data_IF_874510440795
#
_entry.id   IF_874510440795
#
_cell.length_a   1.000
_cell.length_b   1.000
_cell.length_c   1.000
_cell.angle_alpha   90.00
_cell.angle_beta   90.00
_cell.angle_gamma   90.00
#
_symmetry.space_group_name_H-M   'P 1'
#
loop_
_entity.id
_entity.type
_entity.pdbx_description
1 polymer ?
#
# COMPACT_ATOMS: atom_id res chain seq x y z
N UNK A 1 14.56 10.83 7.48
CA UNK A 1 12.95 10.65 7.84
C UNK A 1 12.81 9.66 8.92
N UNK A 2 11.70 9.60 9.85
CA UNK A 2 11.83 9.36 10.84
C UNK A 2 10.68 7.69 11.14
N UNK A 3 10.99 7.14 11.62
CA UNK A 3 10.70 5.54 11.43
C UNK A 3 9.18 5.28 11.90
N UNK A 4 8.16 4.91 11.98
CA UNK A 4 6.65 4.69 12.59
C UNK A 4 6.82 4.09 14.32
N UNK A 5 7.99 3.22 14.46
CA UNK A 5 8.94 2.17 15.53
C UNK A 5 10.25 2.60 15.51
N UNK A 6 10.47 2.90 17.13
CA UNK A 6 11.29 2.97 17.72
C UNK A 6 12.30 1.48 17.68
N UNK A 7 13.65 1.09 18.19
CA UNK A 7 14.10 -0.08 18.63
C UNK A 7 13.84 -0.19 20.26
N UNK A 8 13.49 0.51 21.26
CA UNK A 8 12.90 0.36 22.49
C UNK A 8 11.30 -0.18 22.25
N UNK A 9 10.69 0.01 21.33
CA UNK A 9 8.84 -0.63 20.94
C UNK A 9 9.00 -1.99 20.56
N UNK A 10 10.46 -2.27 19.63
CA UNK A 10 10.41 -3.56 19.29
C UNK A 10 10.86 -4.32 20.65
N UNK A 11 11.86 -3.80 21.42
CA UNK A 11 12.33 -4.83 22.82
C UNK A 11 11.07 -5.12 23.58
N UNK A 12 10.18 -3.53 23.50
CA UNK A 12 9.40 -4.06 24.75
C UNK A 12 8.09 -5.34 24.18
N UNK A 13 8.03 -5.27 22.43
CA UNK A 13 7.21 -5.95 21.69
C UNK A 13 7.52 -7.36 21.78
N UNK A 14 8.88 -7.25 21.52
CA UNK A 14 9.96 -8.99 21.30
C UNK A 14 10.31 -9.18 22.46
N UNK A 15 10.60 -8.69 23.79
CA UNK A 15 10.50 -9.50 25.17
C UNK A 15 12.34 -9.58 24.76
N UNK A 16 13.48 -8.37 23.75
CA UNK A 16 14.57 -8.57 24.17
C UNK A 16 15.15 -7.57 24.22
N UNK A 17 16.75 -7.55 24.83
CA UNK A 17 16.98 -6.27 24.58
C UNK A 17 18.43 -6.72 23.42
N UNK A 18 18.71 -5.74 22.93
CA UNK A 18 19.48 -5.73 21.32
C UNK A 18 20.61 -4.13 22.16
N UNK A 19 21.67 -4.80 21.63
CA UNK A 19 23.29 -4.00 21.49
C UNK A 19 23.89 -4.40 20.33
N UNK A 20 25.06 -3.33 20.42
CA UNK A 20 25.84 -2.89 19.06
C UNK A 20 25.22 -3.21 17.83
N UNK A 21 25.99 -4.17 17.16
CA UNK A 21 25.62 -3.93 15.56
C UNK A 21 24.23 -4.81 15.67
N UNK A 22 23.75 -5.40 16.50
CA UNK A 22 22.11 -5.75 16.15
C UNK A 22 21.04 -4.99 16.11
N UNK A 23 21.46 -3.70 17.22
CA UNK A 23 20.62 -2.71 17.35
C UNK A 23 20.43 -2.15 16.26
N UNK A 24 21.92 -1.33 15.83
CA UNK A 24 22.17 -0.84 14.25
C UNK A 24 21.23 -1.64 12.78
N UNK A 25 21.34 -2.75 12.98
CA UNK A 25 20.59 -3.64 11.95
C UNK A 25 19.05 -3.56 12.62
N UNK A 26 18.68 -3.68 13.54
CA UNK A 26 16.79 -3.46 13.81
C UNK A 26 16.14 -1.96 13.65
N UNK A 27 17.38 -0.98 13.89
CA UNK A 27 17.05 1.00 13.49
C UNK A 27 16.63 0.69 11.91
N UNK A 28 17.96 -0.13 11.58
CA UNK A 28 17.95 -0.21 9.67
C UNK A 28 16.77 -0.44 9.30
N UNK A 29 16.31 -1.75 9.62
CA UNK A 29 15.29 -2.24 9.16
C UNK A 29 13.75 -1.81 9.72
N UNK A 30 14.14 -0.90 11.07
CA UNK A 30 12.59 -0.06 11.10
C UNK A 30 12.22 0.85 10.37
N UNK A 31 13.02 1.43 9.62
CA UNK A 31 13.55 2.92 8.34
C UNK A 31 12.87 2.18 7.45
N UNK A 32 13.49 1.07 7.33
CA UNK A 32 13.05 0.73 5.49
C UNK A 32 11.86 -0.06 5.48
N UNK A 33 11.11 -0.71 6.76
CA UNK A 33 9.63 -1.27 6.86
C UNK A 33 8.51 0.15 6.66
N UNK A 34 9.43 0.95 7.41
CA UNK A 34 8.70 2.35 7.30
C UNK A 34 8.33 2.91 6.25
N UNK A 35 9.15 2.98 5.38
CA UNK A 35 9.68 3.25 3.98
C UNK A 35 8.76 2.73 3.23
N UNK A 36 8.48 1.45 3.18
CA UNK A 36 7.92 0.18 2.85
C UNK A 36 6.33 0.70 3.03
N UNK A 37 5.95 0.73 4.10
CA UNK A 37 4.92 1.15 4.61
C UNK A 37 3.58 2.39 4.17
N UNK A 38 4.30 3.90 3.73
CA UNK A 38 4.30 4.95 3.28
C UNK A 38 4.00 4.90 1.89
N UNK A 39 4.29 4.00 0.83
CA UNK A 39 3.72 3.72 -0.52
C UNK A 39 2.44 2.91 -0.36
N UNK A 40 2.08 2.52 0.76
CA UNK A 40 0.48 1.69 1.00
C UNK A 40 -0.17 2.59 1.78
N UNK A 41 0.10 3.62 2.23
CA UNK A 41 -0.65 4.78 2.81
C UNK A 41 -1.49 5.83 1.47
N UNK A 42 -2.84 5.71 1.51
CA UNK A 42 -3.12 6.90 0.49
C UNK A 42 -3.00 7.86 1.59
N UNK A 43 -2.74 8.97 -0.06
CA UNK A 43 -2.43 10.30 0.66
C UNK A 43 -3.65 10.85 1.03
N UNK A 44 -3.77 11.78 2.52
CA UNK A 44 -5.10 12.42 3.32
C UNK A 44 -5.35 11.35 4.26
N UNK A 45 -4.98 9.94 4.24
CA UNK A 45 -4.93 8.97 5.51
C UNK A 45 -3.89 8.65 6.53
N UNK A 46 -4.45 8.78 7.05
CA UNK A 46 -3.36 8.91 8.77
C UNK A 46 -4.17 7.61 9.69
N UNK A 47 -3.25 6.24 9.23
CA UNK A 47 -3.55 4.99 10.32
C UNK A 47 -3.37 5.48 11.37
N UNK A 48 -3.89 4.95 12.58
CA UNK A 48 -3.83 4.56 13.98
C UNK A 48 -2.04 4.81 14.20
N UNK A 49 -1.91 5.00 15.35
CA UNK A 49 -0.35 5.23 15.97
C UNK A 49 0.62 3.78 16.17
N UNK A 50 -0.46 3.23 17.13
CA UNK A 50 -0.06 1.93 17.60
C UNK A 50 -0.18 0.94 16.84
N UNK A 51 -1.53 1.25 15.48
CA UNK A 51 -1.14 0.08 14.48
C UNK A 51 -0.16 0.22 13.54
N UNK A 52 0.41 1.24 13.26
CA UNK A 52 1.76 1.47 12.56
C UNK A 52 2.61 1.03 13.05
N UNK A 53 2.92 0.95 14.52
CA UNK A 53 4.20 0.48 15.16
C UNK A 53 3.93 -1.17 15.44
N UNK A 54 2.67 -1.36 15.87
CA UNK A 54 2.69 -2.86 15.74
C UNK A 54 3.03 -3.64 14.46
N UNK A 55 2.33 -3.17 13.04
CA UNK A 55 2.71 -3.43 11.90
C UNK A 55 4.63 -3.27 11.50
N UNK A 56 4.97 -2.44 11.85
CA UNK A 56 6.36 -2.23 11.72
C UNK A 56 7.09 -3.16 12.46
N UNK A 57 6.85 -3.53 13.69
CA UNK A 57 7.48 -4.31 14.04
C UNK A 57 7.11 -5.89 14.19
N UNK A 58 5.81 -5.97 13.63
CA UNK A 58 5.85 -7.05 12.73
C UNK A 58 6.83 -7.67 11.67
N UNK A 59 6.84 -6.40 10.55
CA UNK A 59 7.65 -7.36 9.59
C UNK A 59 8.91 -7.62 9.55
N UNK A 60 9.52 -6.43 11.02
CA UNK A 60 10.94 -6.48 11.05
C UNK A 60 10.89 -7.58 11.97
N UNK A 61 10.22 -8.39 12.79
CA UNK A 61 10.01 -9.85 13.44
C UNK A 61 10.55 -11.03 12.21
N UNK A 62 9.49 -10.30 11.23
CA UNK A 62 9.69 -11.58 10.25
C UNK A 62 10.64 -11.51 9.83
N UNK A 63 11.12 -10.95 9.52
CA UNK A 63 12.68 -10.17 8.73
C UNK A 63 13.63 -10.59 9.42
N UNK A 64 13.67 -10.63 10.74
CA UNK A 64 14.99 -11.39 11.70
C UNK A 64 15.23 -13.38 11.90
N UNK A 65 13.25 -13.44 11.86
CA UNK A 65 12.75 -14.79 12.13
C UNK A 65 13.38 -15.64 11.04
N UNK A 66 13.12 -15.20 9.33
CA UNK A 66 13.31 -15.48 8.08
C UNK A 66 14.46 -14.80 7.68
N UNK A 67 15.54 -14.37 7.33
CA UNK A 67 16.32 -13.57 7.08
C UNK A 67 16.62 -14.06 5.20
N UNK A 68 16.75 -15.37 5.29
CA UNK A 68 17.34 -16.35 3.72
C UNK A 68 16.05 -16.41 2.83
N UNK A 69 14.99 -16.04 3.08
CA UNK A 69 13.44 -15.94 2.08
C UNK A 69 13.21 -17.50 1.92
N UNK A 70 13.92 -18.62 2.80
CA UNK A 70 14.25 -20.08 2.48
C UNK A 70 12.29 -20.27 2.57
N UNK A 71 11.57 -20.92 1.79
CA UNK A 71 10.72 -21.52 1.48
C UNK A 71 10.72 -22.66 2.39
N UNK A 72 11.71 -23.31 2.23
CA UNK A 72 11.95 -25.06 2.93
C UNK A 72 13.32 -25.12 3.38
N UNK A 73 13.62 -25.54 4.59
CA UNK A 73 14.49 -26.14 5.03
C UNK A 73 14.37 -27.42 5.59
N UNK A 74 15.58 -28.33 5.04
CA UNK A 74 15.64 -29.45 5.42
C UNK A 74 16.73 -29.66 6.46
N UNK A 75 16.19 -29.81 7.31
CA UNK A 75 17.38 -30.15 8.56
C UNK A 75 17.46 -32.02 9.08
N UNK A 76 18.50 -32.37 8.27
CA UNK A 76 18.37 -33.85 8.78
C UNK A 76 17.42 -34.45 7.59
N UNK A 77 16.33 -35.86 8.21
CA UNK A 77 15.09 -36.26 8.10
C UNK A 77 13.95 -35.33 7.82
N UNK A 78 13.81 -33.99 8.17
CA UNK A 78 12.67 -33.24 8.88
C UNK A 78 12.72 -32.37 7.84
N UNK A 79 11.93 -32.06 7.21
CA UNK A 79 11.47 -31.27 5.97
C UNK A 79 9.99 -30.38 6.68
N UNK A 80 10.84 -29.00 7.40
CA UNK A 80 9.71 -28.03 7.35
C UNK A 80 9.45 -27.13 6.42
N UNK A 81 8.35 -26.69 6.46
CA UNK A 81 7.73 -25.84 5.49
C UNK A 81 7.17 -24.33 6.05
N UNK A 82 8.54 -23.42 5.59
CA UNK A 82 7.93 -22.40 6.38
C UNK A 82 7.06 -21.49 5.32
N UNK A 83 6.16 -21.37 6.04
CA UNK A 83 4.62 -21.02 5.08
C UNK A 83 4.66 -19.39 4.69
N UNK A 84 5.66 -18.92 4.78
CA UNK A 84 5.57 -17.08 4.44
C UNK A 84 7.14 -16.97 3.74
N UNK A 85 6.81 -15.99 2.62
CA UNK A 85 7.80 -15.63 2.00
C UNK A 85 9.30 -14.44 2.52
N UNK A 86 10.16 -15.28 3.20
CA UNK A 86 10.74 -14.49 4.04
C UNK A 86 11.32 -13.21 3.43
N UNK A 87 11.73 -12.44 4.02
CA UNK A 87 11.85 -10.27 3.50
C UNK A 87 11.14 -9.75 4.05
N UNK A 88 11.43 -8.51 3.72
CA UNK A 88 10.66 -7.20 4.01
C UNK A 88 9.46 -7.02 3.37
N UNK A 89 8.13 -7.61 3.79
CA UNK A 89 7.10 -7.60 3.06
C UNK A 89 6.06 -7.46 3.60
N UNK A 90 4.41 -6.71 3.50
CA UNK A 90 3.66 -6.35 4.26
C UNK A 90 2.85 -7.74 3.62
N UNK A 91 1.87 -8.30 4.36
CA UNK A 91 0.81 -9.57 3.84
C UNK A 91 -0.05 -8.43 3.44
N UNK A 92 -1.04 -9.48 3.05
CA UNK A 92 -2.01 -8.42 2.40
C UNK A 92 -3.33 -7.48 3.47
N UNK A 93 -3.17 -8.91 4.87
CA UNK A 93 -4.48 -7.83 6.23
C UNK A 93 -3.30 -6.83 6.21
N UNK A 94 -1.96 -6.68 6.45
CA UNK A 94 -1.75 -5.28 7.01
C UNK A 94 -1.63 -4.55 5.83
N UNK A 95 -1.53 -4.49 4.33
CA UNK A 95 -1.73 -3.87 3.48
C UNK A 95 -2.98 -3.04 3.77
N UNK A 96 -4.30 -4.03 4.19
CA UNK A 96 -5.84 -3.39 4.66
C UNK A 96 -5.80 -3.00 5.61
N UNK A 97 -5.48 -3.07 6.44
CA UNK A 97 -5.23 -2.03 7.91
C UNK A 97 -4.29 -0.82 7.65
N UNK A 98 -3.76 -0.50 6.54
CA UNK A 98 -2.58 0.72 6.45
C UNK A 98 -3.85 1.38 5.40
N UNK A 99 -5.34 0.75 5.17
CA UNK A 99 -6.28 1.74 4.16
C UNK A 99 -7.41 2.13 4.64
N UNK A 100 -7.91 2.97 4.48
CA UNK A 100 -9.22 3.57 4.77
C UNK A 100 -9.99 1.73 4.73
N UNK A 101 -10.91 1.55 5.94
CA UNK A 101 -11.88 0.17 6.16
C UNK A 101 -13.34 0.32 4.60
N UNK A 102 -13.71 1.56 4.70
CA UNK A 102 -14.42 1.86 3.68
C UNK A 102 -14.04 2.43 1.84
N UNK A 103 -14.10 1.91 1.15
CA UNK A 103 -14.56 2.66 0.13
C UNK A 103 -15.78 3.50 0.35
N UNK A 104 -16.47 3.23 0.54
CA UNK A 104 -17.85 4.45 1.56
C UNK A 104 -17.27 5.11 2.45
N UNK A 105 -16.53 6.15 1.92
CA UNK A 105 -16.46 7.30 2.58
C UNK A 105 -17.64 8.18 2.36
N UNK A 106 -18.43 8.35 3.31
CA UNK A 106 -19.79 9.21 3.53
C UNK A 106 -19.49 10.71 2.91
N UNK A 107 -17.80 11.06 2.73
CA UNK A 107 -17.58 11.99 1.77
C UNK A 107 -17.21 11.61 0.18
N UNK A 108 -16.88 10.29 -0.46
CA UNK A 108 -16.61 9.97 -1.82
C UNK A 108 -17.22 10.94 -2.86
N UNK A 109 -18.67 10.96 -2.70
CA UNK A 109 -19.87 11.94 -3.10
C UNK A 109 -19.24 13.69 -3.08
N UNK A 110 -18.22 13.86 -2.34
CA UNK A 110 -17.79 15.21 -2.18
C UNK A 110 -16.23 15.04 -2.91
N UNK A 111 -15.35 14.05 -3.33
CA UNK A 111 -14.28 14.46 -3.88
C UNK A 111 -14.00 14.68 -4.68
N UNK A 112 -15.14 14.36 -6.18
CA UNK A 112 -15.33 15.32 -7.08
C UNK A 112 -17.10 15.96 -7.55
N UNK A 113 -16.16 16.64 -7.57
CA UNK A 113 -17.10 17.98 -7.95
C UNK A 113 -17.27 17.97 -9.41
N UNK A 114 -18.02 17.14 -10.45
CA UNK A 114 -18.57 17.38 -11.56
C UNK A 114 -19.62 18.23 -11.73
N UNK A 115 -19.31 19.88 -11.97
CA UNK A 115 -19.57 20.58 -12.78
C UNK A 115 -20.03 20.85 -14.16
N UNK A 116 -21.99 19.90 -14.21
CA UNK A 116 -22.53 19.98 -15.59
C UNK A 116 -22.16 21.49 -15.92
N UNK A 117 -21.05 21.43 -17.23
CA UNK A 117 -20.91 22.90 -17.48
C UNK A 117 -21.88 22.91 -18.79
N UNK A 118 -23.26 23.34 -19.01
CA UNK A 118 -23.96 23.30 -20.20
C UNK A 118 -23.31 24.62 -20.60
N UNK A 119 -22.37 24.32 -21.75
CA UNK A 119 -22.19 25.54 -22.49
C UNK A 119 -22.57 26.05 -23.90
N UNK A 120 -24.08 25.22 -23.41
CA UNK A 120 -25.26 26.00 -24.59
C UNK A 120 -24.76 25.31 -25.97
N UNK A 121 -24.61 23.99 -26.28
CA UNK A 121 -24.53 23.26 -27.24
C UNK A 121 -25.93 23.40 -28.03
N UNK A 122 -26.05 24.07 -29.26
CA UNK A 122 -27.12 24.35 -30.17
C UNK A 122 -27.84 22.91 -30.16
N UNK A 123 -29.16 23.35 -29.32
CA UNK A 123 -30.02 21.96 -29.56
C UNK A 123 -30.10 20.93 -30.39
N UNK A 124 -29.94 19.26 -30.04
CA UNK A 124 -29.82 18.58 -30.90
C UNK A 124 -31.64 18.71 -31.58
N UNK A 125 -31.26 19.79 -32.96
CA UNK A 125 -32.84 19.01 -33.80
C UNK A 125 -32.43 17.79 -34.43
N UNK A 126 -33.63 16.90 -34.40
CA UNK A 126 -33.76 15.88 -35.16
C UNK A 126 -33.81 16.16 -37.04
N UNK A 127 -32.67 16.52 -37.01
CA UNK A 127 -32.49 16.71 -38.99
C UNK A 127 -33.89 15.84 -39.78
N UNK A 128 -34.38 16.58 -40.70
CA UNK A 128 -35.67 15.71 -41.46
C UNK A 128 -34.97 14.03 -42.07
N UNK A 129 -36.30 13.30 -41.79
CA UNK A 129 -35.79 11.68 -42.48
C UNK A 129 -35.40 11.82 -43.91
N UNK A 130 -34.19 11.50 -43.81
CA UNK A 130 -33.29 11.23 -45.03
C UNK A 130 -31.68 10.86 -44.84
N UNK A 131 -31.94 9.70 -44.56
CA UNK A 131 -30.72 8.76 -45.10
C UNK A 131 -29.85 9.00 -45.61
N UNK A 132 -28.76 8.40 -45.61
CA UNK A 132 -27.17 8.70 -46.47
C UNK A 132 -27.03 9.43 -47.62
N UNK A 133 -26.03 10.13 -47.83
CA UNK A 133 -24.77 9.93 -48.54
C UNK A 133 -23.62 10.27 -48.19
N UNK A 134 -22.18 9.77 -47.79
CA UNK A 134 -21.14 9.49 -48.24
C UNK A 134 -20.22 10.69 -48.81
N UNK A 135 -19.44 10.77 -48.08
CA UNK A 135 -17.92 11.85 -48.68
C UNK A 135 -17.13 12.33 -47.47
N UNK A 136 -16.15 10.95 -47.81
CA UNK A 136 -14.43 11.50 -47.14
C UNK A 136 -14.11 12.76 -48.16
N UNK A 137 -12.94 12.80 -47.02
CA UNK A 137 -11.76 14.15 -47.97
C UNK A 137 -12.21 15.80 -47.90
N UNK A 138 -11.42 16.76 -47.78
CA UNK A 138 -10.04 17.17 -47.26
C UNK A 138 -9.71 18.19 -46.34
N UNK A 139 -8.44 18.53 -46.25
CA UNK A 139 -7.84 19.50 -45.10
C UNK A 139 -7.49 20.51 -46.23
N UNK A 140 -7.69 21.38 -46.09
CA UNK A 140 -6.62 22.88 -46.35
C UNK A 140 -5.22 23.23 -45.45
N UNK A 141 -4.31 23.34 -46.21
CA UNK A 141 -3.02 23.78 -46.42
C UNK A 141 -3.44 25.57 -45.62
#
# INVERSE_FOLDING_TARGET
>A
MAAYATVDDYEARAAVSLAGARRAQVEAYLADASALMRKHIPAGFTPDAETLVAICVAVVRRVIANPGGRRQRTIGQYSETLGEDGGLYLTDDEVDQLKPETLEDPGADAAYSLELRDDGLPGWSPGPPGWGHVGYARRPL
#
